data_IF_706221268783
#
_entry.id   IF_706221268783
#
_cell.length_a   1.000
_cell.length_b   1.000
_cell.length_c   1.000
_cell.angle_alpha   90.00
_cell.angle_beta   90.00
_cell.angle_gamma   90.00
#
_symmetry.space_group_name_H-M   'P 1'
#
loop_
_entity.id
_entity.type
_entity.pdbx_description
1 polymer ?
#
# COMPACT_ATOMS: atom_id res chain seq x y z
N UNK A 1 5.37 -79.45 28.07
CA UNK A 1 5.86 -78.79 29.33
C UNK A 1 7.13 -77.96 29.72
N UNK A 2 7.49 -76.79 29.70
CA UNK A 2 8.06 -75.69 30.23
C UNK A 2 9.35 -75.57 29.40
N UNK A 3 9.84 -74.46 28.58
CA UNK A 3 10.00 -73.16 28.70
C UNK A 3 10.36 -72.35 27.68
N UNK A 4 9.98 -71.59 27.16
CA UNK A 4 10.47 -70.02 26.21
C UNK A 4 10.51 -69.07 26.57
N UNK A 5 11.53 -68.07 26.65
CA UNK A 5 11.86 -66.69 27.25
C UNK A 5 11.66 -66.19 26.20
N UNK A 6 10.81 -65.25 26.05
CA UNK A 6 10.50 -64.00 25.47
C UNK A 6 10.44 -62.63 26.02
N UNK A 7 11.10 -61.55 26.00
CA UNK A 7 11.34 -60.34 26.65
C UNK A 7 9.95 -59.11 27.37
N UNK A 8 9.76 -59.21 27.59
CA UNK A 8 8.55 -58.18 28.11
C UNK A 8 8.86 -57.07 27.63
N UNK A 9 8.44 -56.79 26.44
CA UNK A 9 8.70 -55.05 26.08
C UNK A 9 7.89 -54.23 26.64
N UNK A 10 8.26 -53.59 27.69
CA UNK A 10 8.26 -51.98 28.03
C UNK A 10 7.24 -51.30 27.09
N UNK A 11 6.41 -51.10 27.00
CA UNK A 11 5.47 -49.94 26.36
C UNK A 11 6.44 -48.74 27.17
N UNK A 12 7.18 -48.03 26.59
CA UNK A 12 7.46 -46.28 26.43
C UNK A 12 6.20 -45.62 26.44
N UNK A 13 5.60 -45.63 27.42
CA UNK A 13 4.85 -44.22 27.41
C UNK A 13 5.47 -43.07 26.24
N UNK A 14 4.72 -42.45 25.66
CA UNK A 14 5.26 -41.37 24.69
C UNK A 14 5.41 -40.29 25.96
N UNK A 15 6.70 -39.23 25.46
CA UNK A 15 6.82 -38.48 26.94
C UNK A 15 5.76 -37.07 25.78
N UNK A 16 5.30 -37.03 26.38
CA UNK A 16 4.28 -35.68 26.26
C UNK A 16 5.46 -34.53 25.04
N UNK A 17 4.97 -34.46 24.16
CA UNK A 17 5.76 -33.48 23.21
C UNK A 17 5.90 -32.14 24.09
N UNK A 18 7.34 -31.83 24.01
CA UNK A 18 7.70 -30.26 24.75
C UNK A 18 6.68 -29.46 23.80
N UNK A 19 5.68 -28.79 25.03
CA UNK A 19 5.05 -27.58 24.64
C UNK A 19 6.28 -26.87 23.93
N UNK A 20 6.08 -26.06 22.75
CA UNK A 20 6.78 -25.25 22.19
C UNK A 20 6.88 -23.83 23.17
N UNK A 21 8.16 -23.53 24.12
CA UNK A 21 8.50 -22.85 24.99
C UNK A 21 8.20 -21.67 24.36
N UNK A 22 6.88 -20.67 24.71
CA UNK A 22 6.97 -19.55 24.71
C UNK A 22 8.18 -18.60 24.71
N UNK A 23 8.48 -17.74 24.24
CA UNK A 23 9.74 -16.72 24.13
C UNK A 23 9.82 -15.89 25.79
N UNK A 24 9.54 -16.77 26.32
CA UNK A 24 9.73 -16.49 27.76
C UNK A 24 10.40 -14.67 28.45
N UNK A 25 11.35 -14.83 27.54
CA UNK A 25 12.00 -13.61 27.77
C UNK A 25 11.69 -12.22 27.27
N UNK A 26 10.31 -12.14 26.24
CA UNK A 26 9.78 -11.39 25.58
C UNK A 26 8.52 -11.04 26.19
N UNK A 27 7.55 -11.82 26.44
CA UNK A 27 6.53 -11.69 26.74
C UNK A 27 6.20 -12.01 28.28
N UNK A 28 7.08 -12.39 29.19
CA UNK A 28 7.21 -12.23 31.17
C UNK A 28 7.00 -10.81 31.13
N UNK A 29 8.24 -10.12 31.26
CA UNK A 29 8.73 -8.48 31.24
C UNK A 29 7.51 -7.69 30.80
N UNK A 30 6.96 -8.06 29.55
CA UNK A 30 5.63 -7.40 29.05
C UNK A 30 4.62 -7.62 29.64
N UNK A 31 4.16 -8.76 29.94
CA UNK A 31 3.14 -9.16 30.59
C UNK A 31 2.97 -8.63 32.11
N UNK A 32 4.03 -8.29 33.16
CA UNK A 32 4.89 -8.08 33.93
C UNK A 32 4.61 -6.32 34.14
N UNK A 33 4.98 -5.95 33.35
CA UNK A 33 4.71 -4.32 32.98
C UNK A 33 3.37 -3.79 32.25
N UNK A 34 2.66 -4.69 32.22
CA UNK A 34 0.66 -4.58 32.07
C UNK A 34 0.32 -5.06 32.56
N UNK A 35 0.59 -5.78 33.87
CA UNK A 35 -0.06 -6.21 35.07
C UNK A 35 0.64 -5.43 36.07
N UNK A 36 1.30 -4.43 36.22
CA UNK A 36 2.26 -3.97 36.49
C UNK A 36 1.55 -1.94 36.75
N UNK A 37 0.96 -2.02 35.50
CA UNK A 37 -0.18 -1.11 34.92
C UNK A 37 -0.97 -0.95 35.13
N UNK A 38 -1.49 -2.11 35.53
CA UNK A 38 -3.20 -2.30 35.94
C UNK A 38 -3.56 -2.37 37.60
N UNK A 39 -2.07 -2.78 38.18
CA UNK A 39 -2.63 -3.60 39.29
C UNK A 39 -1.63 -2.19 40.44
N UNK A 40 -0.59 -1.40 39.82
CA UNK A 40 0.22 -0.61 41.00
C UNK A 40 -1.39 0.72 40.72
N UNK A 41 -2.22 0.75 41.52
CA UNK A 41 -2.85 1.94 42.61
C UNK A 41 -3.64 1.86 43.49
N UNK A 42 -3.88 2.34 44.52
CA UNK A 42 -5.54 2.56 44.90
C UNK A 42 -6.57 3.09 44.29
N UNK A 43 -6.19 2.93 43.28
CA UNK A 43 -7.43 4.38 42.31
C UNK A 43 -8.10 3.12 41.75
N UNK A 44 -9.62 4.00 41.82
CA UNK A 44 -10.45 3.46 41.04
C UNK A 44 -10.28 3.03 39.19
N UNK A 45 -11.46 2.16 38.68
CA UNK A 45 -11.24 1.49 37.71
C UNK A 45 -10.72 2.40 36.47
N UNK A 46 -11.62 3.72 36.13
CA UNK A 46 -11.08 4.21 35.16
C UNK A 46 -9.70 4.50 34.88
N UNK A 47 -9.10 4.91 36.34
CA UNK A 47 -7.77 5.41 36.34
C UNK A 47 -6.66 4.03 35.48
N UNK A 48 -7.11 3.20 36.42
CA UNK A 48 -5.99 1.47 35.68
C UNK A 48 -6.77 1.29 34.51
N UNK A 49 -8.17 1.85 33.51
CA UNK A 49 -7.95 1.61 32.46
C UNK A 49 -7.20 2.46 31.52
N UNK A 50 -7.03 3.91 32.34
CA UNK A 50 -6.74 4.96 31.08
C UNK A 50 -4.74 4.67 31.40
N UNK A 51 -4.35 4.60 32.47
CA UNK A 51 -2.83 4.37 32.51
C UNK A 51 -2.16 2.71 31.44
N UNK A 52 -2.87 1.65 31.25
CA UNK A 52 -3.00 0.77 30.27
C UNK A 52 -3.04 1.43 29.00
N UNK A 53 -3.90 2.41 28.70
CA UNK A 53 -4.38 2.75 27.30
C UNK A 53 -3.06 3.88 27.07
N UNK A 54 -2.32 4.60 27.88
CA UNK A 54 -1.51 5.26 27.66
C UNK A 54 0.26 4.18 27.17
N UNK A 55 0.38 3.53 28.04
CA UNK A 55 1.33 2.36 27.86
C UNK A 55 0.82 2.01 26.53
N UNK A 56 0.30 1.11 25.84
CA UNK A 56 0.09 1.01 24.57
C UNK A 56 -0.27 2.17 23.60
N UNK A 57 -0.28 3.29 24.18
CA UNK A 57 -0.19 4.90 23.04
C UNK A 57 1.53 5.03 22.87
N UNK A 58 2.65 4.56 24.14
CA UNK A 58 4.21 4.68 23.80
C UNK A 58 4.47 4.02 22.92
N UNK A 59 3.69 2.75 22.34
CA UNK A 59 4.44 1.53 22.12
C UNK A 59 4.30 2.13 20.47
N UNK A 60 5.70 1.45 19.69
CA UNK A 60 5.85 1.12 18.97
C UNK A 60 4.55 0.36 17.60
N UNK A 61 4.29 0.31 16.51
CA UNK A 61 3.20 -0.65 15.58
C UNK A 61 4.24 -1.54 15.39
N UNK A 62 5.77 -1.65 15.52
CA UNK A 62 6.40 -3.38 15.34
C UNK A 62 5.78 -3.84 16.88
N UNK A 63 5.57 -3.53 17.97
CA UNK A 63 5.94 -3.77 19.26
C UNK A 63 4.78 -4.22 19.19
N UNK A 64 3.65 -3.63 18.96
CA UNK A 64 2.01 -3.44 18.83
C UNK A 64 2.18 -5.34 18.28
N UNK A 65 2.59 -5.12 17.08
CA UNK A 65 2.28 -6.50 16.30
C UNK A 65 2.81 -8.05 17.15
N UNK A 66 4.05 -7.82 17.52
CA UNK A 66 4.90 -8.30 18.39
C UNK A 66 4.27 -8.62 19.12
N UNK A 67 3.66 -8.24 19.87
CA UNK A 67 2.94 -8.89 21.08
C UNK A 67 1.90 -9.51 20.70
N UNK A 68 1.21 -8.88 19.86
CA UNK A 68 -0.02 -9.40 19.30
C UNK A 68 0.06 -10.72 18.74
N UNK A 69 0.91 -11.14 18.07
CA UNK A 69 1.77 -12.34 17.70
C UNK A 69 1.50 -13.16 18.93
N UNK A 70 2.86 -12.49 20.09
CA UNK A 70 3.09 -13.24 21.24
C UNK A 70 1.87 -14.05 21.84
N UNK A 71 0.67 -12.69 21.58
CA UNK A 71 -0.74 -13.18 22.69
C UNK A 71 -1.58 -13.86 21.92
N UNK A 72 -1.31 -14.24 20.89
CA UNK A 72 -1.76 -14.95 19.71
C UNK A 72 -1.69 -16.52 19.74
N UNK A 73 -0.10 -16.65 20.32
CA UNK A 73 0.31 -18.29 20.62
C UNK A 73 -0.50 -18.38 22.06
N UNK A 74 -0.14 -17.52 23.07
CA UNK A 74 -0.81 -17.87 24.59
C UNK A 74 -2.22 -18.04 24.63
N UNK A 75 -2.46 -17.58 23.53
CA UNK A 75 -4.64 -17.86 23.16
C UNK A 75 -4.33 -19.40 22.37
N UNK A 76 -3.62 -19.68 21.80
CA UNK A 76 -3.78 -20.99 21.04
C UNK A 76 -3.31 -21.96 21.95
N UNK A 77 -2.55 -21.71 22.50
CA UNK A 77 -1.68 -22.78 23.86
C UNK A 77 -3.07 -22.74 25.20
N UNK A 78 -4.21 -22.22 25.48
CA UNK A 78 -5.01 -22.43 26.26
C UNK A 78 -4.50 -21.84 27.88
N UNK A 79 -3.43 -22.06 27.66
CA UNK A 79 -2.72 -21.35 28.84
C UNK A 79 -3.63 -19.82 29.74
N UNK A 80 -3.76 -20.06 30.50
CA UNK A 80 -5.00 -18.73 31.63
C UNK A 80 -3.48 -18.23 32.67
N UNK A 81 -3.87 -16.56 32.38
CA UNK A 81 -3.16 -16.39 33.69
C UNK A 81 -4.57 -15.81 34.57
N UNK A 82 -4.17 -15.49 35.96
CA UNK A 82 -5.37 -15.43 36.62
C UNK A 82 -5.95 -13.91 36.59
N UNK A 83 -4.99 -13.18 36.39
CA UNK A 83 -4.85 -11.74 36.74
C UNK A 83 -5.23 -10.61 35.14
N UNK A 84 -4.93 -12.02 33.78
CA UNK A 84 -5.04 -11.04 32.75
C UNK A 84 -6.23 -11.80 31.86
N UNK A 85 -7.04 -10.92 31.09
CA UNK A 85 -7.94 -11.50 29.48
C UNK A 85 -6.66 -11.27 28.80
N UNK A 86 -6.25 -12.36 28.03
CA UNK A 86 -4.86 -12.47 27.07
C UNK A 86 -5.92 -11.99 25.73
N UNK A 87 -7.31 -12.83 25.67
CA UNK A 87 -8.00 -12.35 24.67
C UNK A 87 -8.58 -10.91 24.32
N UNK A 88 -8.61 -10.19 25.19
CA UNK A 88 -8.62 -8.63 25.61
C UNK A 88 -7.74 -7.90 25.27
N UNK A 89 -6.50 -8.61 25.74
CA UNK A 89 -5.04 -7.61 25.77
C UNK A 89 -4.85 -7.69 23.97
N UNK A 90 -5.42 -8.97 23.35
CA UNK A 90 -4.79 -9.34 21.80
C UNK A 90 -5.81 -8.20 21.08
N UNK A 91 -7.02 -8.38 21.45
CA UNK A 91 -7.80 -7.22 20.92
C UNK A 91 -7.04 -6.01 20.71
N UNK A 92 -7.25 -5.87 21.90
CA UNK A 92 -6.76 -3.79 22.43
C UNK A 92 -5.45 -3.93 21.45
N UNK A 93 -4.49 -4.76 21.54
CA UNK A 93 -3.12 -4.54 20.49
C UNK A 93 -3.64 -4.10 18.95
N UNK A 94 -4.37 -5.06 18.91
CA UNK A 94 -4.38 -4.95 17.01
C UNK A 94 -5.85 -3.80 17.22
N UNK A 95 -6.49 -3.24 17.82
CA UNK A 95 -7.45 -2.33 17.68
C UNK A 95 -6.01 -0.74 17.76
N UNK A 96 -5.42 -0.82 19.23
CA UNK A 96 -4.40 0.48 18.84
C UNK A 96 -3.45 0.51 17.79
N UNK A 97 -3.12 -0.92 16.81
CA UNK A 97 -2.02 -0.80 16.02
C UNK A 97 -3.07 -0.62 15.03
N UNK A 98 -4.21 -0.55 14.65
CA UNK A 98 -4.89 -0.25 13.55
C UNK A 98 -4.99 1.53 13.67
N UNK A 99 -5.32 1.61 14.76
CA UNK A 99 -5.56 2.78 15.11
C UNK A 99 -4.49 4.14 14.21
N UNK A 100 -2.88 3.34 15.08
CA UNK A 100 -1.55 4.37 14.92
C UNK A 100 -1.42 4.25 13.16
N UNK A 101 -1.65 2.92 12.67
CA UNK A 101 -1.68 3.08 11.24
C UNK A 101 -2.71 3.27 10.27
N UNK A 102 -3.83 3.84 11.26
CA UNK A 102 -4.46 4.77 10.26
C UNK A 102 -4.09 6.24 10.29
N UNK A 103 -3.98 6.75 11.55
CA UNK A 103 -2.99 7.69 12.36
C UNK A 103 -1.67 8.33 11.04
N UNK A 104 -0.63 7.10 11.19
CA UNK A 104 0.04 7.64 9.96
C UNK A 104 -0.17 7.84 8.40
N UNK A 105 -1.22 6.93 8.40
CA UNK A 105 -1.67 6.99 6.78
C UNK A 105 -2.35 8.72 6.70
N UNK A 106 -3.21 9.31 7.67
CA UNK A 106 -3.96 10.45 7.43
C UNK A 106 -2.57 11.69 7.65
N UNK A 107 -1.11 11.11 8.66
CA UNK A 107 -0.32 11.73 8.51
C UNK A 107 0.05 12.00 6.96
N UNK A 108 0.64 11.13 6.61
CA UNK A 108 1.23 10.97 4.95
C UNK A 108 0.94 11.50 4.26
N UNK A 109 -1.01 11.70 4.25
CA UNK A 109 -1.56 12.25 3.12
C UNK A 109 -1.35 13.52 3.42
N UNK A 110 -0.88 14.05 4.43
CA UNK A 110 -0.31 15.98 4.93
C UNK A 110 0.62 15.96 4.54
N UNK A 111 1.58 15.51 4.27
CA UNK A 111 2.78 15.58 3.90
C UNK A 111 2.85 16.76 2.69
N UNK A 112 3.60 17.80 3.01
CA UNK A 112 3.66 18.41 1.56
C UNK A 112 3.88 17.88 0.63
N UNK A 113 3.89 18.60 -0.56
CA UNK A 113 3.91 17.55 -1.61
C UNK A 113 4.79 17.55 -2.22
N UNK A 114 5.77 16.91 -2.57
CA UNK A 114 7.16 17.08 -3.38
C UNK A 114 6.96 17.63 -4.89
N UNK A 115 6.13 16.97 -5.46
CA UNK A 115 5.43 17.73 -6.57
C UNK A 115 3.97 17.84 -7.22
N UNK A 116 3.41 18.83 -7.53
CA UNK A 116 1.75 19.14 -7.50
C UNK A 116 1.87 18.57 -9.74
N UNK A 117 0.30 18.75 -9.86
CA UNK A 117 0.07 18.17 -11.04
C UNK A 117 0.59 19.32 -12.12
N UNK A 118 0.21 20.74 -11.59
CA UNK A 118 0.32 21.73 -12.12
C UNK A 118 1.43 22.32 -12.62
N UNK A 119 2.46 21.53 -11.51
CA UNK A 119 4.10 21.72 -12.17
C UNK A 119 4.56 20.61 -12.88
N UNK A 120 4.03 19.48 -12.40
CA UNK A 120 4.17 18.75 -14.13
C UNK A 120 3.55 19.03 -15.23
N UNK A 121 2.55 19.86 -15.44
CA UNK A 121 1.99 20.28 -16.75
C UNK A 121 2.94 21.19 -17.52
N UNK A 122 3.27 22.20 -16.13
CA UNK A 122 4.10 23.51 -16.59
C UNK A 122 5.68 22.63 -17.63
N UNK A 123 6.33 21.57 -16.53
CA UNK A 123 7.40 21.23 -16.82
C UNK A 123 6.87 20.53 -18.05
N UNK A 124 6.30 20.12 -18.60
CA UNK A 124 5.74 18.74 -19.53
C UNK A 124 5.91 19.99 -20.96
N UNK A 125 5.16 21.10 -20.79
CA UNK A 125 5.25 22.27 -21.80
C UNK A 125 6.12 22.85 -22.05
N UNK A 126 7.01 22.92 -21.29
CA UNK A 126 8.78 23.31 -22.20
C UNK A 126 9.47 22.23 -23.02
N UNK A 127 8.96 20.68 -22.97
CA UNK A 127 9.49 19.96 -23.64
C UNK A 127 9.27 19.68 -25.27
N UNK A 128 9.89 19.63 -26.05
CA UNK A 128 9.66 19.82 -27.24
C UNK A 128 9.18 18.55 -27.88
N UNK A 129 8.02 18.29 -28.77
CA UNK A 129 7.47 17.10 -28.85
C UNK A 129 8.28 16.81 -29.96
N UNK A 130 8.78 15.28 -29.38
CA UNK A 130 9.83 14.56 -29.80
C UNK A 130 10.16 13.07 -29.44
N UNK A 131 10.74 12.44 -30.13
CA UNK A 131 10.53 11.14 -29.60
C UNK A 131 11.34 11.09 -28.23
N UNK A 132 10.89 10.50 -27.37
CA UNK A 132 11.27 10.22 -25.64
C UNK A 132 11.70 8.92 -25.81
N UNK A 133 13.19 9.18 -24.84
CA UNK A 133 13.73 8.33 -23.97
C UNK A 133 12.86 7.21 -23.31
N UNK A 134 12.80 6.06 -23.26
CA UNK A 134 11.99 5.52 -22.36
C UNK A 134 11.63 5.85 -20.93
N UNK A 135 13.11 6.35 -20.37
CA UNK A 135 12.82 7.23 -18.51
C UNK A 135 12.07 8.51 -18.86
N UNK A 136 12.01 9.31 -19.83
CA UNK A 136 11.72 10.33 -20.30
C UNK A 136 9.91 10.36 -20.03
N UNK A 137 9.39 9.44 -21.31
CA UNK A 137 7.94 8.78 -21.41
C UNK A 137 7.36 8.24 -20.09
N UNK A 138 8.77 7.22 -19.64
CA UNK A 138 7.60 6.69 -18.16
C UNK A 138 7.38 7.83 -17.13
N UNK A 139 8.24 8.83 -16.97
CA UNK A 139 7.88 10.37 -16.58
C UNK A 139 6.34 11.17 -16.82
N UNK A 140 6.50 11.33 -18.14
CA UNK A 140 5.44 11.94 -18.95
C UNK A 140 4.02 10.81 -18.49
N UNK A 141 4.11 9.42 -18.41
CA UNK A 141 2.80 8.76 -18.08
C UNK A 141 2.75 8.62 -16.70
N UNK A 142 3.74 8.54 -15.50
CA UNK A 142 3.24 8.96 -14.70
C UNK A 142 3.17 10.17 -13.98
N UNK A 143 3.68 11.31 -14.68
CA UNK A 143 3.36 12.51 -13.84
C UNK A 143 2.06 13.13 -14.51
N UNK A 144 1.58 12.18 -15.41
CA UNK A 144 -0.18 13.07 -16.10
C UNK A 144 -1.51 11.80 -15.67
N UNK A 145 -1.12 10.57 -15.21
CA UNK A 145 -1.64 9.85 -14.56
C UNK A 145 -2.19 9.20 -13.33
N UNK A 146 -0.23 9.53 -12.28
CA UNK A 146 -0.42 9.11 -11.05
C UNK A 146 -0.85 7.66 -10.59
N UNK A 147 -0.40 6.68 -12.08
CA UNK A 147 -0.10 5.54 -12.22
C UNK A 147 1.46 5.31 -11.43
N UNK A 148 1.80 3.82 -10.60
CA UNK A 148 2.64 3.81 -10.28
C UNK A 148 3.64 3.22 -11.26
N UNK A 149 3.55 1.67 -11.61
CA UNK A 149 4.40 1.03 -12.48
C UNK A 149 3.23 0.50 -13.78
N UNK A 150 2.29 -0.02 -13.43
CA UNK A 150 1.30 -0.09 -14.24
C UNK A 150 1.81 0.08 -15.54
N UNK A 151 2.13 1.41 -16.03
CA UNK A 151 2.63 1.69 -17.36
C UNK A 151 3.63 0.84 -17.96
N UNK A 152 4.46 0.30 -17.42
CA UNK A 152 5.22 -0.67 -18.14
C UNK A 152 5.01 -2.10 -18.84
N UNK A 153 3.39 -2.07 -18.45
CA UNK A 153 2.85 -2.55 -19.48
C UNK A 153 1.92 -2.01 -20.73
N UNK A 154 1.97 -0.92 -20.94
CA UNK A 154 1.27 -0.13 -21.86
C UNK A 154 2.01 -0.41 -23.60
N UNK A 155 0.69 -1.18 -23.55
CA UNK A 155 0.74 -1.70 -25.28
C UNK A 155 0.08 -0.84 -26.26
N UNK A 156 1.07 -1.08 -27.63
CA UNK A 156 1.12 0.16 -28.67
C UNK A 156 -0.70 -0.38 -29.40
N UNK A 157 -0.91 -1.24 -29.21
CA UNK A 157 -2.58 -1.45 -29.55
C UNK A 157 -3.97 -1.64 -28.38
N UNK A 158 -4.72 -1.65 -29.10
CA UNK A 158 -6.05 -1.97 -28.17
C UNK A 158 -6.02 -3.00 -27.09
N UNK A 159 -6.24 -3.11 -25.80
CA UNK A 159 -5.79 -4.62 -25.16
C UNK A 159 -6.77 -4.98 -23.81
N UNK A 160 -7.57 -6.07 -23.74
CA UNK A 160 -8.43 -6.48 -22.83
C UNK A 160 -7.45 -6.73 -21.73
N UNK A 161 -6.40 -6.74 -21.39
CA UNK A 161 -5.50 -7.19 -19.75
C UNK A 161 -5.09 -6.15 -19.39
N UNK A 162 -3.67 -5.85 -20.60
CA UNK A 162 -2.73 -4.80 -20.09
C UNK A 162 -3.56 -3.45 -20.40
N UNK A 163 -2.17 -2.13 -20.15
CA UNK A 163 -2.95 -0.94 -20.19
C UNK A 163 -2.15 -0.53 -21.92
N UNK A 164 -3.55 0.27 -22.26
CA UNK A 164 -3.29 0.79 -23.79
C UNK A 164 -4.04 2.45 -24.02
N UNK A 165 -3.95 2.32 -25.00
CA UNK A 165 -4.42 4.33 -25.30
C UNK A 165 -5.61 4.15 -25.84
N UNK A 166 -6.31 4.88 -25.65
CA UNK A 166 -8.21 5.19 -26.37
C UNK A 166 -7.95 6.29 -26.66
N UNK A 167 -8.62 6.88 -27.94
CA UNK A 167 -9.48 8.10 -28.09
C UNK A 167 -10.79 8.10 -27.87
N UNK A 168 -10.83 8.96 -27.19
CA UNK A 168 -12.59 9.35 -27.27
C UNK A 168 -12.96 10.68 -27.27
N UNK A 169 -13.90 11.37 -28.08
CA UNK A 169 -14.59 12.41 -28.12
C UNK A 169 -13.35 13.56 -28.15
N UNK A 170 -11.95 13.33 -28.87
CA UNK A 170 -10.75 13.98 -28.87
C UNK A 170 -9.91 13.82 -27.91
N UNK A 171 -10.22 13.31 -26.74
CA UNK A 171 -9.42 12.87 -25.87
C UNK A 171 -9.21 11.61 -25.40
N UNK A 172 -7.82 11.58 -25.23
CA UNK A 172 -6.66 10.85 -25.36
C UNK A 172 -6.87 10.00 -23.72
N UNK A 173 -7.26 8.62 -23.84
CA UNK A 173 -7.06 8.16 -22.40
C UNK A 173 -6.22 6.88 -22.11
N UNK A 174 -5.93 6.47 -21.30
CA UNK A 174 -4.96 5.45 -20.61
C UNK A 174 -6.20 4.58 -20.22
N UNK A 175 -5.95 3.08 -20.45
CA UNK A 175 -7.05 2.53 -20.28
C UNK A 175 -6.70 0.84 -19.84
N UNK A 176 -7.43 0.00 -18.96
CA UNK A 176 -6.61 -1.08 -18.77
C UNK A 176 -7.87 -2.29 -17.43
N UNK A 177 -7.74 -2.91 -17.93
CA UNK A 177 -8.81 -3.70 -17.12
C UNK A 177 -8.19 -4.74 -15.94
N UNK A 178 -6.99 -5.03 -15.66
CA UNK A 178 -5.89 -6.20 -14.97
C UNK A 178 -6.28 -6.23 -13.61
N UNK A 179 -6.71 -7.50 -13.19
CA UNK A 179 -6.71 -7.55 -11.65
C UNK A 179 -5.26 -7.29 -11.04
N UNK A 180 -4.88 -6.66 -10.30
CA UNK A 180 -3.85 -6.37 -9.40
C UNK A 180 -3.39 -7.64 -8.69
N UNK A 181 -2.50 -8.59 -9.13
CA UNK A 181 -2.48 -9.77 -8.07
C UNK A 181 -3.38 -11.18 -7.52
N UNK A 182 -2.99 -12.50 -7.58
CA UNK A 182 -3.95 -13.46 -7.23
C UNK A 182 -4.58 -12.74 -6.09
N UNK A 183 -3.64 -12.69 -5.47
CA UNK A 183 -4.94 -11.92 -3.56
C UNK A 183 -6.13 -11.11 -3.82
N UNK A 184 -6.12 -10.51 -5.01
CA UNK A 184 -7.09 -9.02 -5.48
C UNK A 184 -8.23 -9.78 -6.26
N UNK A 185 -8.15 -10.99 -6.66
CA UNK A 185 -9.27 -11.95 -7.71
C UNK A 185 -10.56 -11.87 -7.16
N UNK A 186 -10.77 -11.72 -5.70
CA UNK A 186 -11.97 -11.25 -5.42
C UNK A 186 -12.58 -9.71 -4.84
N UNK A 187 -11.62 -9.30 -5.16
CA UNK A 187 -12.22 -7.65 -5.23
C UNK A 187 -12.43 -6.65 -6.64
N UNK A 188 -13.22 -7.49 -7.21
CA UNK A 188 -13.66 -6.94 -8.55
C UNK A 188 -12.59 -6.28 -9.16
N UNK A 189 -13.25 -5.73 -11.13
CA UNK A 189 -11.86 -5.71 -12.14
C UNK A 189 -11.33 -4.30 -11.57
N UNK A 190 -9.61 -3.80 -11.20
CA UNK A 190 -8.82 -3.22 -11.02
C UNK A 190 -9.32 -2.71 -12.85
N UNK A 191 -10.24 -1.04 -12.74
CA UNK A 191 -10.10 -0.74 -14.11
C UNK A 191 -9.49 0.55 -13.96
N UNK A 192 -8.31 1.05 -14.73
CA UNK A 192 -7.67 2.14 -15.47
C UNK A 192 -8.74 2.85 -16.44
N UNK A 193 -8.77 3.95 -16.39
CA UNK A 193 -9.50 4.98 -17.04
C UNK A 193 -9.34 6.64 -16.70
N UNK A 194 -8.35 7.02 -16.81
CA UNK A 194 -7.66 8.18 -16.76
C UNK A 194 -7.42 8.69 -17.93
N UNK A 195 -8.19 9.82 -17.97
CA UNK A 195 -8.53 11.01 -19.32
C UNK A 195 -5.85 12.04 -19.24
N UNK A 196 -5.60 11.47 -20.40
CA UNK A 196 -4.39 12.18 -20.36
C UNK A 196 -4.26 13.59 -20.86
N UNK A 197 -4.21 13.94 -20.12
CA UNK A 197 -4.35 15.91 -20.15
C UNK A 197 -3.28 16.70 -21.04
N UNK A 198 -3.27 17.69 -21.94
CA UNK A 198 -2.44 18.65 -21.94
C UNK A 198 -1.65 18.74 -20.97
N UNK A 199 -0.44 19.19 -21.39
CA UNK A 199 0.21 18.99 -22.74
C UNK A 199 1.15 17.87 -23.17
N UNK A 200 0.50 16.82 -22.30
CA UNK A 200 1.49 15.49 -22.10
C UNK A 200 0.45 14.45 -23.31
N UNK A 201 -0.34 14.62 -23.96
CA UNK A 201 -1.39 14.04 -25.03
C UNK A 201 -0.38 13.99 -26.32
N UNK A 202 -0.33 14.90 -27.10
CA UNK A 202 0.45 15.29 -27.97
C UNK A 202 1.88 14.09 -28.05
N UNK A 203 2.59 14.20 -27.06
CA UNK A 203 3.95 13.83 -26.47
C UNK A 203 3.94 12.15 -26.80
N UNK A 204 2.96 11.68 -25.71
CA UNK A 204 2.33 10.48 -25.58
C UNK A 204 2.09 9.87 -26.85
N UNK A 205 0.96 10.18 -27.22
CA UNK A 205 0.05 9.65 -28.35
C UNK A 205 1.75 9.79 -29.44
N UNK A 206 2.51 10.19 -30.11
CA UNK A 206 3.15 10.53 -31.17
C UNK A 206 4.69 9.15 -30.61
N UNK A 207 4.26 9.06 -29.70
CA UNK A 207 5.67 8.25 -28.69
C UNK A 207 5.30 6.21 -28.61
N UNK A 208 4.21 6.27 -28.76
CA UNK A 208 2.99 5.25 -28.64
C UNK A 208 3.16 4.67 -30.21
N UNK A 209 2.52 5.80 -30.88
CA UNK A 209 2.46 5.41 -32.55
C UNK A 209 3.80 4.86 -33.45
N UNK A 210 4.97 5.45 -32.85
CA UNK A 210 5.95 5.49 -33.18
C UNK A 210 6.66 4.13 -32.82
N UNK A 211 6.30 3.82 -31.37
CA UNK A 211 6.75 2.24 -31.25
C UNK A 211 6.02 1.20 -31.50
N UNK A 212 4.83 1.72 -32.20
CA UNK A 212 3.75 0.73 -33.03
C UNK A 212 4.63 0.50 -34.45
N UNK A 213 5.04 1.36 -35.38
CA UNK A 213 5.00 1.39 -36.78
C UNK A 213 6.64 0.95 -36.59
N UNK A 214 7.38 0.97 -35.37
CA UNK A 214 8.27 0.07 -35.51
C UNK A 214 8.02 -1.40 -34.61
N UNK A 215 6.96 -1.95 -35.11
CA UNK A 215 6.70 -3.22 -34.65
C UNK A 215 6.73 -3.62 -32.82
N UNK A 216 6.88 -2.73 -32.08
CA UNK A 216 6.55 -3.10 -30.90
C UNK A 216 5.22 -3.50 -30.28
N UNK A 217 4.95 -4.52 -29.42
CA UNK A 217 3.87 -5.04 -28.77
C UNK A 217 3.96 -4.19 -27.38
N UNK A 218 4.61 -3.98 -26.76
CA UNK A 218 4.85 -3.29 -25.82
C UNK A 218 5.41 -2.02 -25.77
N UNK A 219 5.06 -0.64 -25.33
CA UNK A 219 6.12 0.46 -25.43
C UNK A 219 7.27 0.37 -24.88
N UNK A 220 7.38 -0.35 -23.63
CA UNK A 220 8.33 -0.51 -22.43
C UNK A 220 8.55 -2.16 -23.07
N UNK A 221 9.33 -2.34 -23.85
CA UNK A 221 9.58 -3.93 -24.23
C UNK A 221 10.52 -4.31 -23.67
N UNK A 222 11.92 -3.68 -23.72
CA UNK A 222 13.09 -3.97 -22.92
C UNK A 222 12.73 -3.95 -21.34
N UNK A 223 11.45 -3.25 -20.86
CA UNK A 223 11.73 -3.47 -19.63
C UNK A 223 10.56 -4.91 -19.17
N UNK A 224 9.64 -5.11 -19.91
CA UNK A 224 8.92 -6.43 -19.73
C UNK A 224 10.06 -7.44 -19.45
N UNK A 225 9.66 -7.93 -18.38
CA UNK A 225 10.26 -9.88 -18.31
C UNK A 225 9.07 -11.16 -18.00
N UNK A 226 9.24 -11.44 -18.89
CA UNK A 226 8.40 -12.75 -19.01
C UNK A 226 8.15 -13.66 -17.88
N UNK A 227 6.70 -13.90 -17.21
CA UNK A 227 6.53 -14.69 -16.17
C UNK A 227 6.94 -13.73 -15.21
N UNK A 228 7.62 -12.66 -14.73
CA UNK A 228 8.38 -11.96 -13.69
C UNK A 228 7.66 -10.64 -14.09
N UNK A 229 6.44 -10.05 -13.49
CA UNK A 229 5.87 -8.78 -13.77
C UNK A 229 6.16 -8.19 -12.59
N UNK A 230 6.58 -8.50 -11.43
CA UNK A 230 7.70 -7.67 -10.23
C UNK A 230 8.80 -7.51 -10.89
N UNK A 231 9.58 -8.06 -11.41
CA UNK A 231 10.59 -7.50 -12.36
C UNK A 231 10.83 -6.34 -12.85
N UNK A 232 9.19 -6.65 -13.75
CA UNK A 232 9.16 -5.51 -14.57
C UNK A 232 8.64 -4.24 -14.03
N UNK A 233 7.85 -4.05 -13.46
CA UNK A 233 7.06 -3.18 -12.42
C UNK A 233 8.45 -2.39 -11.67
N UNK A 234 9.78 -3.32 -10.97
CA UNK A 234 10.78 -2.76 -10.42
C UNK A 234 11.71 -2.12 -11.28
N UNK A 235 11.80 -2.69 -12.70
CA UNK A 235 12.88 -2.22 -13.68
C UNK A 235 11.96 -1.17 -14.57
N UNK A 236 10.82 -0.70 -14.20
CA UNK A 236 9.85 0.65 -14.39
C UNK A 236 10.25 1.54 -13.31
N UNK A 237 10.38 1.08 -12.18
CA UNK A 237 10.69 2.52 -11.12
C UNK A 237 11.74 2.70 -10.93
N UNK A 238 12.94 2.06 -11.32
CA UNK A 238 14.38 2.47 -11.17
C UNK A 238 14.41 3.42 -12.18
N UNK A 239 13.75 2.89 -13.69
CA UNK A 239 14.11 3.53 -14.63
C UNK A 239 13.55 5.30 -14.64
N UNK A 240 12.19 5.13 -14.10
CA UNK A 240 12.13 6.53 -13.75
C UNK A 240 12.83 7.34 -12.48
N UNK A 241 13.01 6.59 -11.21
CA UNK A 241 13.46 7.30 -10.22
C UNK A 241 15.12 7.53 -11.20
N UNK A 242 15.44 6.78 -12.10
CA UNK A 242 16.92 6.81 -12.30
C UNK A 242 16.96 8.10 -12.83
N UNK A 243 15.77 8.75 -14.10
CA UNK A 243 15.51 9.95 -15.46
C UNK A 243 15.52 10.62 -14.35
N UNK A 244 14.11 11.22 -13.49
CA UNK A 244 13.95 11.90 -12.47
C UNK A 244 14.58 12.74 -12.06
N UNK A 245 15.91 12.45 -11.51
CA UNK A 245 16.88 12.92 -10.81
C UNK A 245 17.62 13.65 -11.38
N UNK A 246 17.60 13.68 -12.93
CA UNK A 246 18.32 15.13 -13.75
C UNK A 246 17.36 15.99 -14.04
N UNK A 247 15.74 16.11 -13.43
CA UNK A 247 15.02 17.17 -13.51
C UNK A 247 14.54 17.75 -12.51
N UNK A 248 15.40 19.07 -12.18
CA UNK A 248 15.16 19.78 -11.31
C UNK A 248 13.70 20.19 -10.89
N UNK A 249 12.57 20.72 -11.89
CA UNK A 249 11.43 20.71 -12.22
C UNK A 249 10.66 19.96 -11.15
N UNK A 250 10.76 18.87 -11.16
CA UNK A 250 10.35 18.02 -10.41
C UNK A 250 10.81 17.05 -9.20
N UNK A 251 11.36 17.93 -8.33
CA UNK A 251 11.95 17.51 -7.42
C UNK A 251 12.71 16.21 -6.79
N UNK A 252 13.10 15.17 -7.60
CA UNK A 252 13.60 14.11 -7.85
C UNK A 252 11.85 13.04 -7.14
N UNK A 253 11.10 13.75 -7.88
CA UNK A 253 10.00 12.56 -7.33
C UNK A 253 9.56 11.39 -7.95
N UNK A 254 8.94 10.67 -7.14
CA UNK A 254 8.90 9.29 -7.33
C UNK A 254 7.68 8.57 -7.92
N UNK A 255 7.22 7.59 -8.66
CA UNK A 255 6.29 7.36 -8.81
C UNK A 255 5.03 7.36 -7.96
N UNK A 256 5.40 7.32 -6.89
CA UNK A 256 4.26 7.47 -5.66
C UNK A 256 4.18 9.11 -5.71
N UNK A 257 5.12 9.64 -5.61
CA UNK A 257 4.82 10.98 -5.21
C UNK A 257 3.67 11.79 -6.60
N UNK A 258 3.84 10.97 -7.74
CA UNK A 258 3.11 11.61 -8.50
C UNK A 258 1.53 11.14 -8.27
N UNK A 259 1.20 9.82 -7.91
CA UNK A 259 0.26 9.58 -7.43
C UNK A 259 -0.18 10.05 -6.25
N UNK A 260 0.47 10.42 -5.44
CA UNK A 260 -0.18 11.35 -4.24
C UNK A 260 -0.62 12.84 -4.92
N UNK A 261 0.00 13.74 -5.37
CA UNK A 261 -0.16 14.52 -6.65
C UNK A 261 -1.46 14.96 -6.85
N UNK A 262 -1.65 13.84 -8.06
CA UNK A 262 -3.49 13.39 -8.30
C UNK A 262 -4.40 13.32 -7.22
N UNK A 263 -4.07 12.66 -6.50
CA UNK A 263 -5.26 12.23 -5.15
C UNK A 263 -5.56 13.48 -4.49
N UNK A 264 -4.23 14.66 -4.03
CA UNK A 264 -4.29 15.37 -3.57
C UNK A 264 -5.23 16.47 -4.17
N UNK A 265 -4.87 16.20 -5.99
CA UNK A 265 -5.54 17.44 -6.63
C UNK A 265 -7.00 16.97 -6.67
N UNK A 266 -7.26 15.83 -6.49
CA UNK A 266 -8.83 15.43 -6.97
C UNK A 266 -9.58 15.01 -6.17
N UNK A 267 -9.24 15.30 -4.58
CA UNK A 267 -9.36 15.53 -3.15
C UNK A 267 -10.22 16.66 -2.93
N UNK A 268 -8.65 18.25 -3.64
CA UNK A 268 -9.58 19.38 -3.53
C UNK A 268 -10.51 20.04 -4.70
N UNK A 269 -10.29 19.29 -5.98
CA UNK A 269 -12.00 19.38 -6.40
C UNK A 269 -13.06 19.04 -5.61
N UNK A 270 -12.96 17.90 -5.18
CA UNK A 270 -14.31 17.47 -4.55
C UNK A 270 -14.63 18.45 -3.89
N UNK A 271 -14.10 18.99 -2.95
CA UNK A 271 -13.62 19.98 -1.69
C UNK A 271 -14.72 21.07 -2.14
N UNK A 272 -14.18 21.41 -3.10
CA UNK A 272 -14.51 22.74 -3.65
C UNK A 272 -15.54 22.72 -5.03
N UNK A 273 -16.70 21.13 -4.77
CA UNK A 273 -17.33 20.99 -5.76
C UNK A 273 -17.54 20.93 -6.63
N UNK A 274 -15.78 21.06 -7.52
CA UNK A 274 -15.92 21.08 -9.05
C UNK A 274 -16.42 19.74 -9.66
N UNK A 275 -15.89 18.57 -8.70
CA UNK A 275 -16.42 17.11 -8.82
C UNK A 275 -17.08 16.42 -7.87
N UNK A 276 -18.04 15.80 -7.96
CA UNK A 276 -18.87 14.55 -7.21
C UNK A 276 -18.07 13.70 -6.64
N UNK A 277 -18.47 13.11 -5.42
CA UNK A 277 -18.18 12.29 -4.66
C UNK A 277 -17.77 10.53 -5.32
N UNK A 278 -18.77 10.36 -6.16
CA UNK A 278 -18.81 9.30 -7.23
C UNK A 278 -18.10 9.52 -8.24
N UNK A 279 -17.06 10.16 -8.67
CA UNK A 279 -16.19 11.09 -9.14
C UNK A 279 -15.22 10.74 -8.70
N UNK A 280 -15.09 11.60 -7.29
CA UNK A 280 -13.55 11.45 -7.01
C UNK A 280 -13.64 9.78 -6.62
N UNK A 281 -14.30 9.13 -6.27
CA UNK A 281 -13.98 7.72 -6.29
C UNK A 281 -13.81 7.16 -7.29
N UNK A 282 -14.67 7.21 -8.23
CA UNK A 282 -13.61 6.80 -9.42
C UNK A 282 -12.01 7.16 -10.43
N UNK A 283 -11.89 8.38 -9.62
CA UNK A 283 -10.72 8.78 -9.80
C UNK A 283 -9.65 8.06 -9.54
N UNK A 284 -10.00 7.72 -7.90
CA UNK A 284 -8.90 6.96 -7.02
C UNK A 284 -8.95 5.32 -7.21
N UNK A 285 -10.12 4.73 -7.69
CA UNK A 285 -10.10 3.40 -8.26
C UNK A 285 -9.35 3.31 -9.44
N UNK A 286 -9.79 4.25 -10.52
CA UNK A 286 -8.60 4.22 -11.75
C UNK A 286 -7.26 4.08 -11.67
N UNK A 287 -6.63 4.51 -10.57
CA UNK A 287 -5.28 4.44 -9.87
C UNK A 287 -4.85 3.47 -8.66
N UNK A 288 -6.08 2.54 -8.77
CA UNK A 288 -5.71 1.57 -7.79
C UNK A 288 -6.14 1.89 -5.98
N UNK A 289 -6.44 2.76 -6.38
CA UNK A 289 -7.17 2.61 -4.67
C UNK A 289 -8.29 2.22 -4.13
N UNK A 290 -8.84 1.77 -3.04
CA UNK A 290 -10.03 1.64 -2.45
C UNK A 290 -10.55 2.81 -1.80
N UNK A 291 -11.76 3.09 -1.67
CA UNK A 291 -12.35 4.01 -1.01
C UNK A 291 -12.36 4.38 0.30
N UNK A 292 -11.62 3.83 1.57
CA UNK A 292 -10.92 3.58 2.56
C UNK A 292 -9.29 4.64 2.81
N UNK A 293 -8.92 4.65 1.08
CA UNK A 293 -7.48 5.66 1.12
C UNK A 293 -8.48 7.02 0.45
N UNK A 294 -9.56 7.01 0.43
CA UNK A 294 -9.97 8.74 -0.04
C UNK A 294 -10.50 9.23 1.23
N UNK A 295 -11.16 8.21 2.03
CA UNK A 295 -11.10 9.02 3.63
C UNK A 295 -9.83 9.27 4.15
N UNK A 296 -8.81 8.85 3.84
CA UNK A 296 -7.81 9.04 4.52
C UNK A 296 -7.03 10.63 3.78
N UNK A 297 -7.22 11.05 2.75
CA UNK A 297 -7.44 12.29 2.03
C UNK A 297 -8.14 12.92 1.99
N UNK A 298 -9.51 12.48 2.83
CA UNK A 298 -10.61 13.15 3.34
C UNK A 298 -10.75 13.82 4.49
N UNK A 299 -10.59 13.39 5.55
CA UNK A 299 -10.22 13.14 6.81
C UNK A 299 -9.69 14.47 7.31
N UNK A 300 -9.48 15.49 6.64
CA UNK A 300 -7.94 16.06 6.86
C UNK A 300 -8.30 17.74 6.86
N UNK A 301 -9.72 18.09 6.60
CA UNK A 301 -9.58 19.99 6.78
C UNK A 301 -10.56 20.44 7.93
N UNK A 302 -11.00 19.71 8.64
CA UNK A 302 -12.30 19.80 9.40
C UNK A 302 -11.32 20.14 10.94
N UNK A 303 -9.92 20.01 10.89
CA UNK A 303 -9.33 20.07 11.99
C UNK A 303 -8.38 21.32 12.25
N UNK A 304 -8.67 21.79 11.02
CA UNK A 304 -7.65 23.16 10.37
C UNK A 304 -8.46 24.56 10.25
N UNK A 305 -9.43 24.66 10.47
CA UNK A 305 -10.55 25.50 10.03
C UNK A 305 -11.43 26.16 12.03
N UNK A 306 -10.80 24.98 12.59
CA UNK A 306 -11.23 25.50 14.43
C UNK A 306 -10.33 26.44 14.71
#
# INVERSE_FOLDING_TARGET
MEIDDTPTEREETPEPAAEPALPEFVLRPLLDTYVAAKNNSDDSANTKEQRSGELFDKMTTKYLKDMAAALNLVKLSGQRFSNVDIVKLHEECHARKRTKELIRKVEKANEALVVSVDQCKTWAATVPVQPLEDGMLGIFLSAVTGLRCDPVFLQTEPHDEFTYLEMRDDKLFIRGNRVMSEKDKNRGKYVIDIEIESPFKEQILANVSERAAAGQTFVFENLVVDGDEKKSRRNYSELVNKTIKKIKELNSATVTDFRKAHTTRETLRYKTGEISFVELTAKFHARGHGTTVADYYYRLQEDQDE
#
